data_IF_272741737217
#
_entry.id   IF_272741737217
#
_cell.length_a   1.000
_cell.length_b   1.000
_cell.length_c   1.000
_cell.angle_alpha   90.00
_cell.angle_beta   90.00
_cell.angle_gamma   90.00
#
_symmetry.space_group_name_H-M   'P 1'
#
loop_
_entity.id
_entity.type
_entity.pdbx_description
1 polymer ?
#
# COMPACT_ATOMS: atom_id res chain seq x y z
N UNK A 1 -19.92 -1.99 2.75
CA UNK A 1 -19.25 -2.32 4.15
C UNK A 1 -18.54 -1.03 5.18
N UNK A 2 -18.94 -1.32 6.51
CA UNK A 2 -18.72 -0.69 7.82
C UNK A 2 -17.38 -1.33 8.20
N UNK A 3 -16.34 -0.86 7.89
CA UNK A 3 -15.21 -1.42 8.87
C UNK A 3 -14.58 -0.45 9.96
N UNK A 4 -13.93 -0.76 10.86
CA UNK A 4 -13.19 0.05 12.22
C UNK A 4 -11.99 -0.25 11.80
N UNK A 5 -11.29 0.96 11.29
CA UNK A 5 -9.66 0.64 11.09
C UNK A 5 -9.29 0.07 12.46
N UNK A 6 -8.17 -0.96 12.53
CA UNK A 6 -7.49 -1.40 13.95
C UNK A 6 -5.84 -1.67 13.41
N UNK A 7 -5.64 -1.65 12.45
CA UNK A 7 -3.90 -1.23 12.66
C UNK A 7 -3.66 -0.28 11.40
N UNK A 8 -2.96 0.70 11.47
CA UNK A 8 -2.64 1.38 10.22
C UNK A 8 -1.24 1.44 10.20
N UNK A 9 -0.53 1.58 9.05
CA UNK A 9 0.50 1.73 8.30
C UNK A 9 0.92 3.12 7.98
N UNK A 10 2.14 4.37 8.39
CA UNK A 10 2.63 5.33 8.02
C UNK A 10 3.32 5.52 6.83
N UNK A 11 3.05 5.76 5.26
CA UNK A 11 3.67 5.84 4.18
C UNK A 11 4.35 7.18 4.57
N UNK A 12 5.15 7.20 3.65
CA UNK A 12 6.35 8.59 3.55
C UNK A 12 5.10 9.99 2.89
N UNK A 13 4.41 9.60 2.07
CA UNK A 13 3.44 10.60 0.84
C UNK A 13 2.11 11.41 2.46
N UNK A 14 1.73 10.45 3.80
CA UNK A 14 1.11 10.65 4.55
C UNK A 14 2.01 12.16 5.84
N UNK A 15 3.16 11.64 5.91
CA UNK A 15 4.24 12.39 6.48
C UNK A 15 4.02 13.51 5.95
N UNK A 16 4.42 13.52 4.94
CA UNK A 16 4.74 15.09 3.55
C UNK A 16 3.17 15.82 3.17
N UNK A 17 2.19 15.37 3.51
CA UNK A 17 0.23 16.44 4.26
C UNK A 17 0.93 16.64 5.40
N UNK A 18 0.89 15.48 6.64
CA UNK A 18 1.37 15.77 7.74
C UNK A 18 2.25 17.30 8.02
N UNK A 19 3.23 16.83 7.62
CA UNK A 19 4.23 18.20 7.50
C UNK A 19 3.84 19.27 6.84
N UNK A 20 3.23 19.49 6.02
CA UNK A 20 2.93 20.70 4.99
C UNK A 20 4.28 20.70 3.33
N UNK A 21 4.78 19.26 3.73
CA UNK A 21 5.74 19.27 2.63
C UNK A 21 5.15 18.49 1.19
N UNK A 22 4.08 19.06 0.75
CA UNK A 22 3.78 19.86 -0.38
C UNK A 22 3.31 20.80 -1.19
N UNK A 23 3.16 21.35 -2.41
CA UNK A 23 3.04 22.53 -2.55
C UNK A 23 1.83 22.83 -1.97
N UNK A 24 1.87 24.41 -1.89
CA UNK A 24 0.74 25.23 -1.25
C UNK A 24 -0.87 24.93 -2.03
N UNK A 25 -0.33 24.64 -3.58
CA UNK A 25 -1.57 24.58 -4.51
C UNK A 25 -2.39 23.10 -4.11
N UNK A 26 -1.21 22.04 -4.07
CA UNK A 26 -1.88 20.99 -3.59
C UNK A 26 -2.57 20.66 -2.45
N UNK A 27 -1.65 21.23 -1.12
CA UNK A 27 -2.73 21.56 -0.14
C UNK A 27 -3.93 21.80 0.32
N UNK A 28 -3.97 23.07 -0.83
CA UNK A 28 -5.31 23.80 -0.74
C UNK A 28 -6.49 22.96 -1.22
N UNK A 29 -6.20 22.44 -2.13
CA UNK A 29 -6.87 21.81 -2.93
C UNK A 29 -7.23 20.40 -2.08
N UNK A 30 -6.19 19.48 -1.72
CA UNK A 30 -6.56 17.89 -1.03
C UNK A 30 -7.03 18.00 0.32
N UNK A 31 -6.79 19.30 1.40
CA UNK A 31 -6.75 19.08 2.31
C UNK A 31 -7.79 20.18 2.65
N UNK A 32 -8.97 19.75 4.08
CA UNK A 32 -9.00 18.71 4.98
C UNK A 32 -9.11 17.63 4.59
N UNK A 33 -8.40 16.56 5.01
CA UNK A 33 -8.69 15.08 4.54
C UNK A 33 -8.06 14.30 5.71
N UNK A 34 -9.07 13.06 6.15
CA UNK A 34 -8.28 12.03 6.58
C UNK A 34 -6.94 11.39 6.19
N UNK A 35 -5.64 11.19 7.10
CA UNK A 35 -4.73 10.25 6.78
C UNK A 35 -4.85 9.09 6.33
N UNK A 36 -3.70 8.66 6.01
CA UNK A 36 -3.76 7.00 5.82
C UNK A 36 -4.33 6.07 4.61
N UNK A 37 -3.58 5.78 3.89
CA UNK A 37 -4.04 4.43 2.66
C UNK A 37 -3.33 3.26 3.12
N UNK A 38 -2.86 3.15 3.72
CA UNK A 38 -2.31 1.53 4.51
C UNK A 38 -3.11 1.38 5.70
N UNK A 39 -3.67 -0.09 5.72
CA UNK A 39 -4.13 -0.35 6.65
C UNK A 39 -5.39 -1.59 6.61
N UNK A 40 -5.41 -2.34 7.92
CA UNK A 40 -6.70 -2.88 8.36
C UNK A 40 -7.46 -3.20 9.22
N UNK A 41 -8.76 -3.48 8.93
CA UNK A 41 -9.70 -3.18 10.11
C UNK A 41 -10.41 -4.78 9.98
N UNK A 42 -11.40 -4.29 11.45
CA UNK A 42 -12.47 -5.12 11.24
C UNK A 42 -13.67 -4.50 10.73
N UNK A 43 -14.77 -5.90 10.03
CA UNK A 43 -15.68 -5.28 9.70
C UNK A 43 -16.82 -5.58 10.81
N UNK A 44 -17.72 -4.05 10.87
CA UNK A 44 -18.78 -3.69 12.25
C UNK A 44 -19.87 -4.09 11.38
N UNK A 45 -20.49 -3.85 9.79
CA UNK A 45 -21.56 -4.18 9.39
C UNK A 45 -21.51 -4.79 8.16
N UNK A 46 -22.10 -5.69 7.44
CA UNK A 46 -22.19 -5.52 5.88
C UNK A 46 -23.97 -6.06 5.86
N UNK A 47 -24.65 -5.13 5.30
CA UNK A 47 -26.07 -4.98 4.93
C UNK A 47 -26.50 -6.34 3.64
N UNK A 48 -25.52 -6.99 3.40
CA UNK A 48 -25.40 -7.93 2.75
C UNK A 48 -24.89 -9.33 3.41
N UNK A 49 -24.45 -9.22 4.06
CA UNK A 49 -24.19 -10.33 4.94
C UNK A 49 -23.07 -11.41 4.44
N UNK A 50 -22.13 -10.61 3.72
CA UNK A 50 -20.90 -11.74 2.73
C UNK A 50 -19.86 -11.86 4.16
N UNK A 51 -19.26 -10.51 4.71
CA UNK A 51 -18.70 -10.53 5.79
C UNK A 51 -19.22 -10.26 7.13
N UNK A 52 -19.01 -10.92 8.07
CA UNK A 52 -19.22 -11.16 9.41
C UNK A 52 -18.70 -10.25 10.19
N UNK A 53 -19.67 -9.78 11.06
CA UNK A 53 -18.96 -8.37 11.99
C UNK A 53 -17.96 -8.72 12.95
N UNK A 54 -16.82 -8.29 13.27
CA UNK A 54 -15.25 -9.06 13.98
C UNK A 54 -14.84 -9.68 12.47
N UNK A 55 -15.16 -9.74 11.11
CA UNK A 55 -14.08 -10.44 10.45
C UNK A 55 -13.05 -9.47 9.73
N UNK A 56 -12.09 -9.59 10.03
CA UNK A 56 -10.63 -9.09 9.56
C UNK A 56 -10.74 -8.91 7.72
N UNK A 57 -10.46 -7.94 7.62
CA UNK A 57 -10.28 -7.57 6.22
C UNK A 57 -8.86 -6.09 6.00
N UNK A 58 -7.91 -6.45 4.75
CA UNK A 58 -7.34 -5.62 4.11
C UNK A 58 -8.37 -4.55 3.49
N UNK A 59 -7.93 -3.23 3.71
CA UNK A 59 -8.59 -1.94 3.22
C UNK A 59 -8.21 -1.79 1.63
N UNK A 60 -8.64 -1.97 0.88
CA UNK A 60 -8.11 -1.39 -0.34
C UNK A 60 -8.29 0.26 -0.82
N UNK A 61 -7.00 0.97 -0.79
CA UNK A 61 -7.68 2.07 -1.11
C UNK A 61 -7.91 3.07 -1.94
N UNK A 62 -7.74 2.24 -3.29
CA UNK A 62 -7.98 2.26 -4.42
C UNK A 62 -9.20 2.12 -4.78
N UNK A 63 -10.35 2.95 -5.48
CA UNK A 63 -11.90 2.65 -5.78
C UNK A 63 -12.13 3.28 -7.45
N UNK A 64 -11.69 2.96 -8.12
CA UNK A 64 -11.94 3.01 -9.50
C UNK A 64 -13.22 3.37 -10.06
N UNK A 65 -13.66 4.25 -11.19
CA UNK A 65 -14.85 4.95 -11.22
C UNK A 65 -15.64 4.74 -11.97
N UNK A 66 -14.74 4.41 -12.85
CA UNK A 66 -15.09 3.36 -14.66
C UNK A 66 -14.01 2.52 -14.82
N UNK A 67 -14.17 1.13 -15.70
CA UNK A 67 -13.65 0.73 -16.10
C UNK A 67 -13.14 0.83 -17.84
N UNK A 68 -12.00 0.47 -17.98
CA UNK A 68 -10.66 1.09 -19.53
C UNK A 68 -10.25 -0.56 -20.06
N UNK A 69 -10.21 -0.79 -21.32
CA UNK A 69 -9.85 -1.82 -21.67
C UNK A 69 -8.37 -2.13 -21.80
N UNK A 70 -7.82 -0.88 -21.87
CA UNK A 70 -6.69 -1.02 -21.98
C UNK A 70 -6.00 -0.35 -20.67
N UNK A 71 -6.16 0.41 -20.29
CA UNK A 71 -5.56 1.33 -18.67
C UNK A 71 -5.96 0.37 -17.98
N UNK A 72 -5.64 -0.17 -16.87
CA UNK A 72 -6.07 -0.99 -15.47
C UNK A 72 -6.13 -0.18 -14.75
N UNK A 73 -7.47 0.00 -13.98
CA UNK A 73 -8.05 0.13 -12.72
C UNK A 73 -7.19 1.36 -11.78
N UNK A 74 -5.87 0.78 -11.89
CA UNK A 74 -4.69 1.40 -10.62
C UNK A 74 -3.97 2.65 -11.98
N UNK A 75 -4.39 2.97 -12.93
CA UNK A 75 -3.51 3.67 -13.76
C UNK A 75 -4.55 4.80 -14.15
N UNK A 76 -5.89 4.59 -13.90
CA UNK A 76 -6.99 5.69 -14.44
C UNK A 76 -6.71 6.92 -13.39
N UNK A 77 -7.03 7.95 -14.19
CA UNK A 77 -6.70 9.06 -13.56
C UNK A 77 -8.06 9.97 -12.69
N UNK A 78 -9.23 8.89 -13.27
CA UNK A 78 -10.53 9.12 -12.64
C UNK A 78 -10.70 8.47 -11.28
N UNK A 79 -9.94 7.48 -11.10
CA UNK A 79 -9.62 6.74 -9.95
C UNK A 79 -9.43 7.28 -8.20
N UNK A 80 -10.31 7.11 -7.46
CA UNK A 80 -10.22 7.82 -6.27
C UNK A 80 -9.45 7.38 -5.16
N UNK A 81 -8.34 7.54 -4.84
CA UNK A 81 -7.33 7.02 -4.15
C UNK A 81 -7.37 7.75 -2.46
N UNK A 82 -7.43 6.71 -1.70
CA UNK A 82 -8.10 7.34 -0.14
C UNK A 82 -6.27 8.27 0.15
N UNK A 83 -6.68 8.95 1.18
CA UNK A 83 -5.75 10.28 1.86
C UNK A 83 -5.02 10.89 0.54
N UNK A 84 -5.70 10.89 -0.35
CA UNK A 84 -4.77 11.76 -1.40
C UNK A 84 -5.78 12.60 -2.11
N UNK A 85 -6.85 13.57 -1.53
CA UNK A 85 -7.49 14.03 -1.91
C UNK A 85 -9.12 13.54 -1.15
N UNK A 86 -9.18 12.62 -0.70
CA UNK A 86 -10.20 11.83 -0.72
C UNK A 86 -9.87 11.13 1.07
N UNK A 87 -10.91 10.91 1.88
CA UNK A 87 -10.49 10.59 3.32
C UNK A 87 -9.78 9.38 3.13
N UNK A 88 -8.64 9.13 4.01
CA UNK A 88 -7.94 8.21 4.04
C UNK A 88 -8.54 7.39 5.31
N UNK A 89 -8.00 6.13 5.71
CA UNK A 89 -8.20 5.12 6.51
C UNK A 89 -8.29 6.06 8.12
N UNK A 90 -7.76 6.94 8.51
CA UNK A 90 -7.57 7.53 10.06
C UNK A 90 -8.66 8.14 10.47
N UNK A 91 -9.78 7.09 10.36
CA UNK A 91 -11.27 7.50 10.94
C UNK A 91 -11.01 6.56 11.78
N UNK A 92 -12.43 6.35 12.07
CA UNK A 92 -13.15 5.76 13.58
C UNK A 92 -13.82 4.38 13.00
N UNK A 93 -14.38 4.85 11.70
CA UNK A 93 -14.86 3.78 10.91
C UNK A 93 -15.19 4.32 9.77
N UNK A 94 -14.77 3.71 8.36
CA UNK A 94 -14.78 3.61 7.36
C UNK A 94 -15.62 3.16 6.80
N UNK A 95 -16.39 3.66 5.14
CA UNK A 95 -17.51 2.99 4.45
C UNK A 95 -16.53 2.29 3.17
N UNK A 96 -16.77 1.25 3.02
CA UNK A 96 -15.94 0.70 2.04
C UNK A 96 -16.96 -0.08 1.10
N UNK A 97 -16.14 -0.14 -0.71
CA UNK A 97 -16.62 -1.14 -1.15
C UNK A 97 -16.23 -2.74 -0.75
N UNK A 98 -17.44 -3.73 -1.26
CA UNK A 98 -16.96 -4.99 -1.13
C UNK A 98 -15.67 -5.36 -1.94
N UNK A 99 -15.81 -4.90 -3.15
CA UNK A 99 -14.87 -5.07 -3.94
C UNK A 99 -13.36 -4.62 -3.76
N UNK A 100 -13.49 -3.86 -2.71
CA UNK A 100 -12.40 -3.13 -2.11
C UNK A 100 -11.78 -3.45 -0.59
N UNK A 101 -12.12 -4.80 -0.37
CA UNK A 101 -12.14 -5.45 1.01
C UNK A 101 -11.27 -6.99 0.72
N UNK A 102 -10.62 -7.30 1.40
CA UNK A 102 -9.96 -8.59 1.65
C UNK A 102 -9.92 -9.42 2.88
N UNK A 103 -10.75 -10.11 2.52
CA UNK A 103 -10.45 -11.00 3.98
C UNK A 103 -8.80 -11.62 4.49
N UNK A 104 -9.03 -11.27 5.70
CA UNK A 104 -7.27 -11.43 5.83
C UNK A 104 -7.54 -13.18 6.64
N UNK A 105 -6.39 -13.98 6.23
CA UNK A 105 -6.29 -15.60 6.79
C UNK A 105 -6.00 -15.54 8.41
N UNK A 106 -6.87 -16.77 8.98
CA UNK A 106 -6.59 -16.92 10.57
C UNK A 106 -5.19 -17.06 10.68
N UNK A 107 -5.04 -16.49 11.68
CA UNK A 107 -3.66 -16.56 12.69
C UNK A 107 -2.79 -15.75 12.14
N UNK A 108 -3.11 -14.64 11.13
CA UNK A 108 -2.04 -14.00 10.58
C UNK A 108 -1.30 -12.47 11.36
N UNK A 109 0.03 -11.99 11.39
CA UNK A 109 -0.47 -11.13 12.53
C UNK A 109 -0.84 -9.64 11.92
N UNK A 110 -1.74 -8.87 12.66
CA UNK A 110 -2.75 -7.90 12.07
C UNK A 110 -1.17 -6.89 12.18
N UNK A 111 -0.09 -6.55 12.83
CA UNK A 111 1.03 -5.93 12.63
C UNK A 111 1.51 -5.85 11.30
N UNK A 112 1.99 -6.86 10.89
CA UNK A 112 2.50 -7.65 9.66
C UNK A 112 1.45 -6.89 8.43
N UNK A 113 0.01 -7.46 8.57
CA UNK A 113 -0.90 -7.35 7.64
C UNK A 113 -1.16 -5.78 7.16
N UNK A 114 -0.78 -4.63 7.96
CA UNK A 114 -1.19 -3.24 8.04
C UNK A 114 -0.11 -2.64 7.12
N UNK A 115 0.68 -3.71 6.51
CA UNK A 115 1.51 -3.48 5.18
C UNK A 115 1.21 -4.13 4.02
N UNK A 116 0.18 -4.53 3.94
CA UNK A 116 -0.05 -5.43 2.50
C UNK A 116 -0.34 -4.54 1.40
N UNK A 117 -1.02 -3.12 1.71
CA UNK A 117 -0.59 -2.20 0.14
C UNK A 117 0.54 -1.95 -0.05
N UNK A 118 1.90 -1.74 0.78
CA UNK A 118 3.22 -1.48 0.85
C UNK A 118 3.68 -2.79 0.15
N UNK A 119 3.29 -4.30 0.19
CA UNK A 119 3.81 -4.84 0.10
C UNK A 119 3.11 -5.43 -1.59
N UNK A 120 1.88 -5.18 -1.74
CA UNK A 120 1.41 -5.46 -2.62
C UNK A 120 1.84 -4.34 -4.15
N UNK A 121 2.23 -3.21 -3.56
CA UNK A 121 3.52 -2.29 -4.78
C UNK A 121 4.89 -2.50 -4.92
N UNK A 122 5.45 -3.22 -4.31
CA UNK A 122 6.20 -3.81 -4.38
C UNK A 122 6.24 -5.39 -5.14
N UNK A 123 4.89 -5.76 -4.82
CA UNK A 123 5.16 -6.93 -6.30
C UNK A 123 4.49 -6.50 -7.46
N UNK A 124 3.92 -5.78 -7.53
CA UNK A 124 3.59 -4.76 -8.94
C UNK A 124 5.01 -4.43 -9.52
N UNK A 125 5.80 -3.99 -8.80
CA UNK A 125 7.10 -3.34 -9.36
C UNK A 125 8.34 -4.60 -9.40
N UNK A 126 8.03 -5.44 -8.86
CA UNK A 126 8.85 -6.65 -9.53
C UNK A 126 7.92 -7.59 -10.28
N UNK A 127 7.06 -8.14 -10.75
CA UNK A 127 6.04 -8.79 -11.61
C UNK A 127 6.53 -7.58 -13.34
N UNK A 128 6.77 -6.27 -12.85
CA UNK A 128 6.75 -5.66 -13.89
C UNK A 128 8.44 -5.56 -14.09
N UNK A 129 9.16 -5.66 -13.50
CA UNK A 129 10.95 -5.92 -13.84
C UNK A 129 10.82 -7.49 -14.65
N UNK A 130 10.09 -8.54 -13.75
CA UNK A 130 10.69 -9.41 -14.16
C UNK A 130 9.62 -9.73 -16.00
N UNK A 131 8.56 -9.21 -15.90
CA UNK A 131 8.49 -9.03 -17.60
C UNK A 131 8.92 -8.36 -18.92
N UNK A 132 9.49 -7.08 -17.97
CA UNK A 132 10.13 -5.63 -18.59
C UNK A 132 11.77 -5.98 -18.88
N UNK A 133 12.24 -6.32 -17.64
CA UNK A 133 13.47 -6.57 -17.89
C UNK A 133 14.18 -7.42 -18.87
N UNK A 134 15.87 -7.56 -19.14
CA UNK A 134 16.56 -8.37 -19.99
C UNK A 134 16.72 -9.75 -18.79
N UNK A 135 16.73 -11.31 -19.29
CA UNK A 135 17.13 -12.24 -18.53
C UNK A 135 18.32 -12.16 -17.73
N UNK A 136 19.12 -11.56 -17.85
CA UNK A 136 20.21 -11.90 -16.59
C UNK A 136 19.45 -10.92 -15.17
N UNK A 137 20.00 -12.21 -14.24
CA UNK A 137 19.64 -11.52 -12.81
C UNK A 137 20.42 -11.98 -11.68
N UNK A 138 21.87 -11.91 -12.48
CA UNK A 138 22.68 -12.39 -11.71
C UNK A 138 23.09 -10.92 -10.06
N UNK A 139 22.95 -9.81 -10.79
CA UNK A 139 23.11 -8.76 -9.88
C UNK A 139 21.70 -7.78 -10.20
N UNK A 140 20.81 -7.39 -8.68
CA UNK A 140 19.63 -6.44 -8.90
C UNK A 140 20.05 -5.16 -8.34
N UNK A 141 19.98 -4.21 -8.67
CA UNK A 141 19.88 -2.97 -7.66
C UNK A 141 19.01 -2.13 -7.38
N UNK A 142 18.48 -1.42 -5.99
CA UNK A 142 17.45 -1.19 -5.76
C UNK A 142 18.65 -0.03 -4.83
N UNK A 143 17.53 1.56 -5.42
CA UNK A 143 18.02 2.47 -5.06
C UNK A 143 16.96 3.01 -3.74
N UNK A 144 17.27 2.98 -2.29
CA UNK A 144 16.30 3.86 -1.53
C UNK A 144 16.58 3.03 -0.44
N UNK A 145 16.56 3.76 0.67
CA UNK A 145 16.73 3.04 2.34
C UNK A 145 15.79 3.18 3.40
N UNK A 146 14.15 3.18 2.09
CA UNK A 146 12.83 3.50 2.96
C UNK A 146 12.26 1.47 3.09
N UNK A 147 11.13 1.75 3.76
CA UNK A 147 10.11 0.89 3.93
C UNK A 147 9.96 0.10 2.48
N UNK A 148 9.65 0.90 1.24
CA UNK A 148 9.47 0.44 0.46
C UNK A 148 10.74 -0.63 -0.60
N UNK A 149 11.78 0.37 -0.28
CA UNK A 149 13.18 -0.33 -0.86
C UNK A 149 13.35 -2.04 0.53
N UNK A 150 13.30 -2.11 1.08
CA UNK A 150 13.43 -2.75 2.43
C UNK A 150 12.35 -3.99 1.98
N UNK A 151 11.07 -3.68 2.28
CA UNK A 151 10.20 -4.87 1.59
C UNK A 151 10.06 -5.58 -0.09
N UNK A 152 10.84 -4.33 -1.00
CA UNK A 152 11.18 -4.54 -2.16
C UNK A 152 12.09 -5.59 -2.44
N UNK A 153 12.90 -5.76 -1.73
CA UNK A 153 14.42 -6.28 -1.67
C UNK A 153 14.34 -7.56 -0.70
N UNK A 154 13.42 -7.76 -0.08
CA UNK A 154 13.06 -9.17 0.84
C UNK A 154 12.24 -9.77 -0.46
N UNK A 155 10.87 -8.92 -1.20
CA UNK A 155 10.56 -9.58 -2.22
C UNK A 155 11.27 -10.26 -3.31
N UNK A 156 12.30 -9.47 -3.71
CA UNK A 156 13.06 -9.30 -4.76
C UNK A 156 14.05 -10.86 -4.69
N UNK A 157 15.00 -11.13 -3.31
CA UNK A 157 15.75 -12.13 -2.79
C UNK A 157 14.74 -13.38 -2.87
N UNK A 158 13.29 -13.51 -2.54
CA UNK A 158 12.43 -14.68 -2.30
C UNK A 158 12.28 -15.14 -4.01
N UNK A 159 12.11 -14.34 -4.81
CA UNK A 159 11.62 -14.35 -6.16
C UNK A 159 12.96 -14.86 -6.67
N UNK A 160 13.78 -13.91 -6.78
CA UNK A 160 15.24 -14.40 -7.18
C UNK A 160 16.21 -14.75 -6.49
N UNK A 161 16.36 -16.07 -5.83
CA UNK A 161 17.11 -16.44 -4.49
C UNK A 161 18.57 -16.61 -5.24
N UNK A 162 18.85 -17.13 -6.35
CA UNK A 162 20.12 -16.89 -6.99
C UNK A 162 20.80 -15.46 -7.38
N UNK A 163 19.86 -14.39 -6.96
CA UNK A 163 20.51 -13.26 -7.48
C UNK A 163 21.28 -12.14 -6.04
N UNK A 164 22.30 -11.61 -6.37
CA UNK A 164 23.10 -10.82 -5.52
C UNK A 164 21.83 -9.44 -5.35
N UNK A 165 21.16 -8.78 -4.15
CA UNK A 165 20.39 -7.90 -4.20
C UNK A 165 21.41 -6.57 -3.79
N UNK A 166 21.88 -5.91 -4.74
CA UNK A 166 22.55 -4.68 -4.28
C UNK A 166 21.83 -3.79 -3.48
N UNK A 167 21.92 -2.70 -2.85
CA UNK A 167 21.20 -1.63 -1.82
C UNK A 167 21.80 -0.70 -1.95
N UNK A 168 21.01 0.74 -2.65
CA UNK A 168 22.03 1.45 -2.86
C UNK A 168 21.22 2.86 -2.15
N UNK A 169 21.43 3.09 -0.69
CA UNK A 169 20.82 3.95 -0.06
C UNK A 169 21.42 5.48 0.65
N UNK A 170 20.89 6.40 1.08
CA UNK A 170 21.51 7.20 1.39
C UNK A 170 22.03 7.70 2.90
N UNK A 171 21.46 6.95 3.81
CA UNK A 171 21.49 7.14 5.50
C UNK A 171 22.01 5.49 6.13
N UNK A 172 23.52 5.70 6.37
CA UNK A 172 24.00 4.38 6.85
C UNK A 172 23.30 3.60 7.91
N UNK A 173 22.59 4.55 8.80
CA UNK A 173 21.91 3.97 10.03
C UNK A 173 20.28 2.99 9.65
N UNK A 174 20.39 3.47 8.74
CA UNK A 174 18.93 2.28 8.32
C UNK A 174 19.20 1.61 6.55
N UNK A 175 20.96 1.46 6.35
CA UNK A 175 21.26 0.58 5.82
C UNK A 175 21.58 -1.16 6.34
N UNK A 176 21.75 -0.84 7.77
CA UNK A 176 21.61 -1.88 8.88
C UNK A 176 20.81 -3.04 8.81
N UNK A 177 19.35 -2.31 8.84
CA UNK A 177 18.37 -3.42 8.13
C UNK A 177 18.10 -3.97 7.10
N UNK A 178 19.11 -3.54 6.34
CA UNK A 178 19.15 -4.38 4.85
C UNK A 178 20.40 -5.64 4.56
N UNK A 179 20.97 -6.30 5.91
CA UNK A 179 22.14 -6.99 6.51
C UNK A 179 21.51 -8.23 6.94
#
# INVERSE_FOLDING_TARGET
VIVRPTHLSICNADQRYYQGMRSPEVLRKKLPMALIHEGIGDVIHDPRGEYEPGASVVMVPNTPVEDDEIISENYLRSSRFRASGFDGFMQDCVSMGRDRLIRLPAGINKRVAAFTELVSVSFHTIDRFDKKAHARREKIGVWGDGNLAFITSLLLKKRFPQSEICIFGKNDYKMVDFV
#
